data_IF_182005290382
#
_entry.id   IF_182005290382
#
_cell.length_a   1.000
_cell.length_b   1.000
_cell.length_c   1.000
_cell.angle_alpha   90.00
_cell.angle_beta   90.00
_cell.angle_gamma   90.00
#
_symmetry.space_group_name_H-M   'P 1'
#
loop_
_entity.id
_entity.type
_entity.pdbx_description
1 polymer ?
#
# COMPACT_ATOMS: atom_id res chain seq x y z
N UNK A 1 -49.20 32.55 -57.60
CA UNK A 1 -48.38 32.13 -57.06
C UNK A 1 -47.71 30.79 -57.43
N UNK A 2 -46.55 30.70 -58.26
CA UNK A 2 -46.44 29.37 -58.97
C UNK A 2 -46.05 27.96 -58.01
N UNK A 3 -46.58 27.11 -58.64
CA UNK A 3 -46.36 25.70 -57.55
C UNK A 3 -45.20 25.55 -57.29
N UNK A 4 -44.03 25.70 -58.40
CA UNK A 4 -42.61 25.63 -57.43
C UNK A 4 -42.04 27.05 -56.70
N UNK A 5 -42.54 28.03 -55.88
CA UNK A 5 -42.41 28.42 -54.73
C UNK A 5 -43.05 28.36 -53.96
N UNK A 6 -44.07 27.43 -53.86
CA UNK A 6 -44.42 27.03 -52.92
C UNK A 6 -43.82 25.26 -52.54
N UNK A 7 -43.00 24.77 -53.20
CA UNK A 7 -42.34 23.32 -53.31
C UNK A 7 -41.06 23.84 -52.81
N UNK A 8 -40.52 24.95 -52.89
CA UNK A 8 -39.28 25.27 -52.73
C UNK A 8 -39.46 25.64 -51.21
N UNK A 9 -40.48 26.61 -50.61
CA UNK A 9 -40.66 26.91 -49.07
C UNK A 9 -41.07 26.14 -48.49
N UNK A 10 -41.86 24.84 -49.00
CA UNK A 10 -41.81 23.50 -48.14
C UNK A 10 -40.97 22.84 -48.12
N UNK A 11 -39.47 22.50 -48.80
CA UNK A 11 -38.54 21.91 -49.16
C UNK A 11 -37.64 23.35 -48.00
N UNK A 12 -37.59 24.09 -47.92
CA UNK A 12 -36.66 24.84 -47.57
C UNK A 12 -36.92 24.63 -45.47
N UNK A 13 -38.24 24.66 -45.37
CA UNK A 13 -38.88 24.89 -43.94
C UNK A 13 -38.59 22.88 -43.27
N UNK A 14 -38.92 21.99 -44.06
CA UNK A 14 -38.30 20.75 -43.69
C UNK A 14 -37.12 20.76 -43.44
N UNK A 15 -36.24 21.26 -44.35
CA UNK A 15 -34.50 21.28 -44.33
C UNK A 15 -34.09 22.08 -42.94
N UNK A 16 -34.68 23.18 -42.59
CA UNK A 16 -34.58 23.92 -40.94
C UNK A 16 -35.49 22.88 -40.25
N UNK A 17 -36.08 22.30 -40.02
CA UNK A 17 -36.81 21.53 -38.79
C UNK A 17 -35.54 20.24 -38.41
N UNK A 18 -35.25 19.89 -40.01
CA UNK A 18 -33.95 18.47 -39.75
C UNK A 18 -32.99 19.25 -38.93
N UNK A 19 -32.33 20.18 -39.22
CA UNK A 19 -31.17 20.78 -38.72
C UNK A 19 -31.57 21.42 -37.69
N UNK A 20 -32.66 21.76 -36.95
CA UNK A 20 -32.86 22.26 -35.33
C UNK A 20 -33.18 21.02 -34.89
N UNK A 21 -33.65 19.76 -35.44
CA UNK A 21 -33.50 18.48 -34.91
C UNK A 21 -32.00 18.03 -34.69
N UNK A 22 -31.65 18.06 -35.58
CA UNK A 22 -29.90 17.72 -35.76
C UNK A 22 -29.64 18.37 -34.44
N UNK A 23 -29.66 19.89 -34.40
CA UNK A 23 -28.75 20.46 -33.43
C UNK A 23 -29.37 20.38 -32.06
N UNK A 24 -30.33 20.12 -31.70
CA UNK A 24 -30.65 20.01 -30.54
C UNK A 24 -30.08 18.31 -29.62
N UNK A 25 -30.44 17.34 -30.89
CA UNK A 25 -30.36 16.00 -30.27
C UNK A 25 -28.65 15.78 -30.23
N UNK A 26 -27.68 16.78 -31.06
CA UNK A 26 -26.38 16.88 -30.90
C UNK A 26 -26.07 17.26 -29.19
N UNK A 27 -26.55 18.35 -28.87
CA UNK A 27 -26.68 19.57 -27.79
C UNK A 27 -27.12 18.48 -26.49
N UNK A 28 -28.47 17.37 -26.71
CA UNK A 28 -28.55 16.79 -25.44
C UNK A 28 -27.68 15.72 -25.38
N UNK A 29 -26.89 14.87 -26.49
CA UNK A 29 -25.73 14.14 -26.60
C UNK A 29 -24.51 14.88 -25.28
N UNK A 30 -24.40 15.53 -25.69
CA UNK A 30 -23.06 16.66 -25.42
C UNK A 30 -23.58 16.65 -24.12
N UNK A 31 -24.54 17.24 -23.78
CA UNK A 31 -24.40 17.78 -22.19
C UNK A 31 -24.76 16.22 -21.37
N UNK A 32 -25.36 15.05 -21.91
CA UNK A 32 -25.29 13.99 -21.39
C UNK A 32 -23.92 13.32 -21.26
N UNK A 33 -22.70 13.41 -22.24
CA UNK A 33 -21.60 12.76 -22.32
C UNK A 33 -21.00 13.73 -21.23
N UNK A 34 -20.81 15.03 -20.97
CA UNK A 34 -20.78 15.74 -19.84
C UNK A 34 -20.64 15.46 -18.18
N UNK A 35 -21.63 15.26 -18.39
CA UNK A 35 -22.72 14.92 -17.06
C UNK A 35 -21.86 13.54 -17.01
N UNK A 36 -21.93 12.32 -17.53
CA UNK A 36 -21.09 11.27 -17.14
C UNK A 36 -20.17 11.65 -16.82
N UNK A 37 -19.22 12.41 -17.70
CA UNK A 37 -17.45 12.43 -17.63
C UNK A 37 -17.63 12.98 -16.17
N UNK A 38 -18.41 14.49 -15.99
CA UNK A 38 -18.38 14.90 -13.90
C UNK A 38 -18.77 13.94 -13.32
N UNK A 39 -19.69 12.58 -13.13
CA UNK A 39 -19.76 11.57 -12.20
C UNK A 39 -18.89 11.12 -12.19
N UNK A 40 -18.19 10.59 -13.27
CA UNK A 40 -17.12 9.21 -12.90
C UNK A 40 -15.90 10.21 -12.57
N UNK A 41 -15.45 10.97 -12.93
CA UNK A 41 -14.45 12.08 -12.45
C UNK A 41 -14.59 12.20 -11.10
N UNK A 42 -16.19 12.99 -10.51
CA UNK A 42 -16.36 12.83 -8.77
C UNK A 42 -16.13 11.28 -8.34
N UNK A 43 -16.63 10.53 -8.79
CA UNK A 43 -16.61 8.90 -8.23
C UNK A 43 -15.32 8.47 -8.38
N UNK A 44 -14.12 8.82 -8.87
CA UNK A 44 -12.87 8.61 -8.79
C UNK A 44 -12.12 9.07 -7.84
N UNK A 45 -12.49 10.42 -8.10
CA UNK A 45 -11.92 11.47 -6.66
C UNK A 45 -12.24 10.82 -5.17
N UNK A 46 -13.49 10.87 -4.86
CA UNK A 46 -14.45 10.35 -3.93
C UNK A 46 -14.01 9.09 -3.53
N UNK A 47 -13.24 8.15 -4.02
CA UNK A 47 -12.81 6.55 -4.14
C UNK A 47 -11.04 6.54 -3.82
N UNK A 48 -10.33 7.79 -4.40
CA UNK A 48 -9.34 7.96 -3.99
C UNK A 48 -9.21 8.64 -2.60
N UNK A 49 -9.88 9.74 -1.89
CA UNK A 49 -10.06 10.19 -1.14
C UNK A 49 -10.13 9.15 0.34
N UNK A 50 -11.45 8.38 -0.36
CA UNK A 50 -12.25 6.95 0.72
C UNK A 50 -10.43 6.32 1.19
N UNK A 51 -10.20 5.72 -0.25
CA UNK A 51 -9.31 4.63 0.20
C UNK A 51 -7.87 5.16 0.76
N UNK A 52 -7.44 6.59 0.56
CA UNK A 52 -6.37 6.91 1.29
C UNK A 52 -6.57 7.50 2.79
N UNK A 53 -7.98 6.95 2.76
CA UNK A 53 -8.63 8.01 4.43
C UNK A 53 -8.24 6.72 4.92
N UNK A 54 -8.90 5.43 4.63
CA UNK A 54 -9.13 4.09 4.91
C UNK A 54 -7.20 3.84 5.25
N UNK A 55 -6.48 3.68 3.93
CA UNK A 55 -5.01 3.26 4.38
C UNK A 55 -4.66 4.15 5.36
N UNK A 56 -4.88 5.72 5.58
CA UNK A 56 -4.08 6.09 6.98
C UNK A 56 -4.62 5.51 8.20
N UNK A 57 -5.90 5.45 8.09
CA UNK A 57 -6.45 4.84 9.49
C UNK A 57 -6.47 3.21 9.87
N UNK A 58 -6.73 2.63 8.91
CA UNK A 58 -6.66 1.10 9.00
C UNK A 58 -4.74 0.62 9.37
N UNK A 59 -3.98 1.25 8.48
CA UNK A 59 -2.81 0.77 8.13
C UNK A 59 -1.86 1.49 8.35
N UNK A 60 -2.03 2.85 9.50
CA UNK A 60 -1.14 3.34 10.34
C UNK A 60 -1.51 2.98 11.70
N UNK A 61 -0.84 2.02 11.86
CA UNK A 61 -0.35 1.88 13.36
C UNK A 61 1.42 2.66 13.14
N UNK A 62 1.41 3.73 13.20
CA UNK A 62 2.86 4.36 13.10
C UNK A 62 3.60 4.19 14.25
N UNK A 63 4.75 2.98 14.94
CA UNK A 63 4.96 2.70 15.70
C UNK A 63 6.01 3.81 15.68
N UNK A 64 6.33 4.36 16.76
CA UNK A 64 7.49 5.43 17.40
C UNK A 64 8.55 4.03 17.28
N UNK A 65 9.66 4.12 16.45
CA UNK A 65 10.57 3.16 16.58
C UNK A 65 11.49 3.23 17.12
N UNK A 66 11.61 4.60 18.04
CA UNK A 66 12.82 5.06 19.00
C UNK A 66 12.81 4.02 19.84
N UNK A 67 13.88 3.74 20.42
CA UNK A 67 14.55 2.28 21.22
C UNK A 67 13.53 1.35 21.40
N UNK A 68 12.91 0.63 20.18
CA UNK A 68 11.95 -0.44 20.32
C UNK A 68 12.63 -1.51 19.47
N UNK A 69 12.62 -2.78 20.41
CA UNK A 69 13.74 -3.64 19.95
C UNK A 69 12.44 -4.86 19.51
N UNK A 70 12.90 -6.05 18.62
CA UNK A 70 12.03 -6.99 18.10
C UNK A 70 12.98 -8.37 18.07
N UNK A 71 12.07 -9.28 18.45
CA UNK A 71 12.31 -10.87 18.68
C UNK A 71 12.30 -11.39 17.17
N UNK A 72 13.05 -12.21 16.46
CA UNK A 72 12.55 -12.71 15.17
C UNK A 72 13.11 -13.86 15.10
N UNK A 73 12.44 -15.10 14.71
CA UNK A 73 12.74 -16.45 14.78
C UNK A 73 12.94 -16.91 13.56
N UNK A 74 14.08 -17.68 13.24
CA UNK A 74 14.15 -18.32 11.90
C UNK A 74 14.45 -17.20 11.29
N UNK A 75 16.17 -16.57 11.67
CA UNK A 75 16.40 -15.60 10.53
C UNK A 75 17.69 -15.87 10.15
N UNK A 76 17.78 -17.00 9.19
CA UNK A 76 18.77 -17.63 9.31
C UNK A 76 18.48 -17.44 7.17
N UNK A 77 17.57 -18.01 6.92
CA UNK A 77 16.92 -17.37 5.61
C UNK A 77 15.66 -16.95 4.83
N UNK A 78 15.89 -16.47 3.53
CA UNK A 78 14.00 -16.55 3.32
C UNK A 78 13.60 -15.55 4.11
N UNK A 79 12.41 -15.31 4.33
CA UNK A 79 11.36 -13.89 4.89
C UNK A 79 12.39 -13.63 6.39
N UNK A 80 12.64 -14.51 7.80
CA UNK A 80 13.10 -13.88 8.68
C UNK A 80 14.24 -13.25 8.78
N UNK A 81 15.61 -13.71 7.50
CA UNK A 81 16.31 -13.20 7.02
C UNK A 81 16.09 -11.97 6.57
N UNK A 82 15.15 -11.50 5.78
CA UNK A 82 15.14 -9.61 5.23
C UNK A 82 14.08 -9.08 6.21
N UNK A 83 13.19 -9.71 7.23
CA UNK A 83 12.73 -8.92 8.01
C UNK A 83 13.47 -8.48 9.18
N UNK A 84 14.52 -8.99 9.20
CA UNK A 84 15.29 -8.53 10.22
C UNK A 84 16.47 -7.52 10.14
N UNK A 85 16.62 -7.80 8.32
CA UNK A 85 17.28 -6.88 8.14
C UNK A 85 16.65 -5.20 7.78
N UNK A 86 15.26 -5.35 7.67
CA UNK A 86 14.72 -4.42 7.47
C UNK A 86 14.18 -3.95 8.60
N UNK A 87 13.83 -4.84 9.12
CA UNK A 87 13.75 -4.03 11.19
C UNK A 87 14.77 -3.22 11.26
N UNK A 88 16.20 -3.83 10.92
CA UNK A 88 17.38 -2.89 11.70
C UNK A 88 17.57 -1.70 10.72
N UNK A 89 17.20 -1.94 9.51
CA UNK A 89 17.31 -0.53 8.88
C UNK A 89 16.54 0.60 9.02
N UNK A 90 15.48 0.05 9.67
CA UNK A 90 13.78 0.98 10.28
C UNK A 90 14.20 1.26 11.53
N UNK A 91 15.66 1.31 12.21
CA UNK A 91 15.99 1.47 13.61
C UNK A 91 15.81 0.69 14.47
N UNK A 92 15.24 -0.57 14.46
CA UNK A 92 15.04 -1.10 15.33
C UNK A 92 15.94 -2.02 15.76
N UNK A 93 16.14 -2.95 17.17
CA UNK A 93 17.20 -3.19 17.83
C UNK A 93 16.54 -4.60 17.35
N UNK A 94 17.20 -5.30 16.81
CA UNK A 94 16.72 -6.78 16.71
C UNK A 94 17.95 -8.33 17.03
N UNK A 95 16.48 -8.73 17.73
CA UNK A 95 17.14 -9.97 18.00
C UNK A 95 16.69 -11.04 17.06
N UNK A 96 17.77 -11.04 16.51
CA UNK A 96 17.58 -12.53 15.17
C UNK A 96 17.90 -13.99 15.78
N UNK A 97 17.00 -14.82 15.72
CA UNK A 97 17.46 -15.89 16.22
C UNK A 97 17.27 -16.92 15.19
N UNK A 98 18.31 -18.37 15.50
CA UNK A 98 18.06 -19.71 14.55
C UNK A 98 18.50 -20.67 15.35
N UNK A 99 18.27 -21.89 14.32
CA UNK A 99 18.75 -23.23 15.40
C UNK A 99 20.30 -23.05 15.18
N UNK A 100 20.87 -23.09 14.39
CA UNK A 100 22.19 -22.59 13.86
C UNK A 100 22.90 -21.42 14.00
N UNK A 101 23.22 -20.82 15.11
CA UNK A 101 23.94 -19.52 14.34
C UNK A 101 25.16 -19.16 13.91
N UNK A 102 25.81 -20.21 13.73
CA UNK A 102 27.16 -20.59 13.25
C UNK A 102 27.19 -21.01 11.44
N UNK A 103 25.63 -21.05 10.96
CA UNK A 103 25.13 -21.54 10.16
C UNK A 103 25.46 -20.15 8.78
N UNK A 104 25.90 -20.28 7.52
CA UNK A 104 26.31 -19.72 6.35
C UNK A 104 25.70 -18.57 6.04
N UNK A 105 23.98 -18.74 6.18
CA UNK A 105 22.99 -17.42 6.73
C UNK A 105 22.52 -16.73 7.80
N UNK A 106 22.98 -17.06 8.93
CA UNK A 106 23.03 -16.59 10.34
C UNK A 106 24.51 -15.85 10.12
N UNK A 107 25.09 -16.51 9.74
CA UNK A 107 26.76 -15.77 9.95
C UNK A 107 26.64 -14.43 8.77
N UNK A 108 26.23 -14.36 7.67
CA UNK A 108 26.69 -13.20 6.77
C UNK A 108 25.17 -12.44 7.53
N UNK A 109 24.05 -13.13 7.82
CA UNK A 109 23.02 -12.09 8.58
C UNK A 109 23.59 -11.22 9.83
N UNK A 110 24.51 -11.75 10.57
CA UNK A 110 25.74 -10.91 11.70
C UNK A 110 26.79 -10.05 11.49
N UNK A 111 26.64 -10.25 9.92
CA UNK A 111 27.22 -9.01 9.28
C UNK A 111 26.97 -7.82 8.62
N UNK A 112 25.13 -8.02 8.47
CA UNK A 112 24.44 -7.58 7.91
C UNK A 112 24.37 -6.71 8.69
N UNK A 113 24.01 -7.10 10.23
CA UNK A 113 22.86 -6.07 11.06
C UNK A 113 23.69 -5.14 11.76
N UNK A 114 23.11 -4.12 12.13
CA UNK A 114 24.01 -2.93 12.90
C UNK A 114 24.38 -3.45 14.08
N UNK A 115 25.36 -2.86 14.90
CA UNK A 115 26.06 -3.41 15.84
C UNK A 115 24.94 -3.52 17.40
N UNK A 116 24.03 -2.82 17.01
CA UNK A 116 23.10 -2.62 18.04
C UNK A 116 22.00 -4.33 17.70
N UNK A 117 21.83 -4.74 17.00
CA UNK A 117 21.43 -5.64 17.03
C UNK A 117 22.03 -7.18 17.17
N UNK A 118 21.71 -8.21 17.87
CA UNK A 118 21.75 -9.70 18.00
C UNK A 118 21.47 -10.30 17.05
N UNK A 119 22.24 -11.67 16.69
CA UNK A 119 22.21 -12.67 16.27
C UNK A 119 22.64 -14.22 17.37
N UNK A 120 21.45 -15.05 17.22
CA UNK A 120 22.10 -15.93 18.57
C UNK A 120 21.17 -17.15 18.11
N UNK A 121 21.35 -18.32 19.00
CA UNK A 121 21.20 -19.85 18.80
C UNK A 121 19.83 -19.52 19.60
N UNK A 122 18.18 -20.06 18.90
CA UNK A 122 17.29 -20.65 19.78
C UNK A 122 16.72 -21.86 19.34
N UNK A 123 16.69 -22.63 19.93
CA UNK A 123 15.71 -24.28 19.48
C UNK A 123 14.23 -23.83 20.39
N UNK A 124 13.51 -23.29 19.88
CA UNK A 124 11.68 -23.13 20.20
C UNK A 124 11.08 -24.51 20.57
N UNK A 125 11.67 -25.29 20.06
CA UNK A 125 11.23 -27.01 20.98
C UNK A 125 12.08 -27.44 22.27
N UNK A 126 13.08 -26.17 22.57
CA UNK A 126 13.50 -27.20 23.50
C UNK A 126 13.00 -25.57 24.93
N UNK A 127 12.48 -25.93 25.95
CA UNK A 127 11.93 -24.89 27.64
C UNK A 127 13.26 -24.27 27.81
N UNK A 128 14.08 -25.22 27.85
CA UNK A 128 15.54 -24.47 28.99
C UNK A 128 16.50 -23.43 27.66
N UNK A 129 15.96 -23.73 26.05
CA UNK A 129 16.75 -23.33 25.02
C UNK A 129 16.23 -21.52 25.01
N UNK A 130 15.35 -21.94 25.41
CA UNK A 130 13.67 -20.55 25.29
C UNK A 130 14.14 -19.73 26.66
N UNK A 131 13.94 -20.14 27.59
CA UNK A 131 14.38 -19.78 28.70
C UNK A 131 15.88 -19.11 28.94
N UNK A 132 17.15 -19.42 28.20
CA UNK A 132 18.35 -18.99 27.82
C UNK A 132 18.12 -17.59 27.05
N UNK A 133 17.47 -17.60 25.88
CA UNK A 133 16.99 -16.95 25.25
C UNK A 133 16.36 -15.94 25.22
N UNK A 134 15.50 -15.68 26.41
CA UNK A 134 14.83 -15.09 27.63
C UNK A 134 15.69 -14.29 28.26
N UNK A 135 16.61 -14.64 29.16
CA UNK A 135 17.60 -14.17 30.04
C UNK A 135 18.33 -12.93 29.15
N UNK A 136 19.29 -13.92 27.62
CA UNK A 136 19.89 -13.34 27.01
C UNK A 136 19.48 -11.74 26.12
N UNK A 137 18.06 -12.07 26.06
CA UNK A 137 17.36 -10.79 25.66
C UNK A 137 17.18 -9.52 26.54
N UNK A 138 17.08 -9.97 27.64
CA UNK A 138 16.86 -9.39 29.07
C UNK A 138 18.04 -8.29 29.13
N UNK A 139 18.77 -9.30 29.10
CA UNK A 139 20.05 -8.42 29.72
C UNK A 139 21.15 -7.59 28.69
N UNK A 140 20.43 -8.19 27.35
CA UNK A 140 20.59 -7.23 25.87
C UNK A 140 20.37 -6.36 25.69
N UNK A 141 19.38 -6.46 26.26
CA UNK A 141 17.88 -5.14 25.52
C UNK A 141 18.25 -3.81 25.95
N UNK A 142 19.04 -3.38 27.20
CA UNK A 142 19.55 -1.68 27.41
C UNK A 142 17.94 -1.10 27.76
N UNK A 143 17.99 0.13 27.23
CA UNK A 143 16.96 1.12 27.04
C UNK A 143 16.01 1.05 26.19
N UNK A 144 15.99 -0.17 25.57
CA UNK A 144 14.77 -0.52 24.88
C UNK A 144 13.54 -0.96 24.80
N UNK A 145 12.30 -0.92 24.41
CA UNK A 145 11.19 -2.12 24.43
C UNK A 145 10.53 -3.10 23.93
N UNK A 146 10.36 -3.90 24.58
CA UNK A 146 10.54 -5.16 23.46
C UNK A 146 9.07 -4.75 22.89
N UNK A 147 8.55 -5.18 21.51
CA UNK A 147 7.76 -5.55 20.96
C UNK A 147 7.35 -6.81 20.68
#
# INVERSE_FOLDING_TARGET
MDKFYAVLIAHCALVFFLLQLVHYSLLFFAAHFVERIAVAVTCLVITLITFRFTKRWCLQDEIDIKKKAVLITGCDSGFGYLLAQRLDKKGFKVFASCLFPCGAGASELKTSLSENSKVFGLDVTKQESVQQALKYVKENLGSYDLK
#
